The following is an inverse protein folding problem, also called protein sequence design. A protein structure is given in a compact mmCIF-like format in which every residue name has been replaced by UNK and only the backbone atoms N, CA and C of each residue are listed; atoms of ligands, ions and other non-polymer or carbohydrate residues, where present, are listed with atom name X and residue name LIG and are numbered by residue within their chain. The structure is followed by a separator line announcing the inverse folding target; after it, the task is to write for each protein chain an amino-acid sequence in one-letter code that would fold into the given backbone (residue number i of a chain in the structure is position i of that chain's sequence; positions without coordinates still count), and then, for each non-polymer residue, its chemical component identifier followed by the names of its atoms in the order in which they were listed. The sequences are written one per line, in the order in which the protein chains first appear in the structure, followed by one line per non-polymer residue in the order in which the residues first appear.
data_IF_707062065350
#
_entry.id   IF_707062065350
#
_cell.length_a   1.000
_cell.length_b   1.000
_cell.length_c   1.000
_cell.angle_alpha   90.00
_cell.angle_beta   90.00
_cell.angle_gamma   90.00
#
_symmetry.space_group_name_H-M   'P 1'
#
loop_
_entity.id
_entity.type
_entity.pdbx_description
1 polymer ?
#
# COMPACT_ATOMS: atom_id res chain seq x y z
N UNK A 1 8.25 12.91 -44.75
CA UNK A 1 9.16 13.52 -43.89
C UNK A 1 9.01 13.66 -42.27
N UNK A 2 9.95 13.00 -41.79
CA UNK A 2 9.72 11.56 -40.52
C UNK A 2 9.38 12.43 -39.42
N UNK A 3 8.17 12.17 -39.11
CA UNK A 3 8.37 12.69 -37.95
C UNK A 3 8.63 11.78 -36.43
N UNK A 4 9.02 12.59 -35.59
CA UNK A 4 10.04 12.36 -34.32
C UNK A 4 9.16 11.86 -33.54
N UNK A 5 9.03 10.68 -32.66
CA UNK A 5 8.83 10.47 -31.34
C UNK A 5 9.37 11.39 -30.63
N UNK A 6 8.23 11.81 -30.07
CA UNK A 6 9.41 12.04 -28.71
C UNK A 6 9.23 11.34 -27.40
N UNK A 7 10.32 10.78 -27.30
CA UNK A 7 10.81 9.51 -25.61
C UNK A 7 10.36 10.59 -24.96
N UNK A 8 9.40 10.23 -24.25
CA UNK A 8 9.16 10.70 -22.87
C UNK A 8 10.25 10.20 -21.92
N UNK A 9 10.93 11.08 -21.66
CA UNK A 9 12.24 11.18 -20.85
C UNK A 9 11.83 10.82 -19.51
N UNK A 10 12.63 9.26 -19.32
CA UNK A 10 12.58 8.78 -18.02
C UNK A 10 13.07 9.52 -17.12
N UNK A 11 12.04 9.94 -15.30
CA UNK A 11 12.65 10.62 -14.83
C UNK A 11 14.49 10.03 -14.52
N UNK A 12 15.19 10.32 -13.99
CA UNK A 12 16.54 10.24 -13.72
C UNK A 12 16.03 9.80 -12.05
N UNK A 13 16.45 8.59 -11.79
CA UNK A 13 16.16 7.97 -10.63
C UNK A 13 17.42 8.82 -9.17
N UNK A 14 16.19 9.16 -8.38
CA UNK A 14 16.98 9.95 -7.01
C UNK A 14 17.99 9.73 -6.98
N UNK A 15 18.85 10.05 -6.60
CA UNK A 15 21.05 10.34 -6.13
C UNK A 15 20.70 9.52 -4.61
N UNK A 16 19.66 10.18 -4.33
CA UNK A 16 19.47 10.06 -2.46
C UNK A 16 18.12 8.69 -2.34
N UNK A 17 18.30 8.06 -1.80
CA UNK A 17 16.81 7.62 -1.21
C UNK A 17 15.68 8.64 -1.06
N UNK A 18 14.76 7.87 -0.88
CA UNK A 18 13.01 8.90 -1.04
C UNK A 18 13.34 9.42 0.59
N UNK A 19 12.71 10.21 0.74
CA UNK A 19 12.03 11.23 1.90
C UNK A 19 10.68 10.21 2.32
N UNK A 20 10.62 9.44 3.23
CA UNK A 20 9.79 8.83 4.22
C UNK A 20 9.66 8.84 5.57
N UNK A 21 8.31 9.59 5.66
CA UNK A 21 8.04 10.07 7.00
C UNK A 21 6.57 9.09 7.38
N UNK A 22 6.00 9.07 8.50
CA UNK A 22 4.80 8.56 9.06
C UNK A 22 3.93 9.35 8.49
N UNK A 23 2.38 9.30 7.94
CA UNK A 23 1.57 10.32 7.97
C UNK A 23 0.96 10.59 9.04
N UNK A 24 0.49 11.67 8.69
CA UNK A 24 -0.58 12.53 9.70
C UNK A 24 -1.82 13.02 9.59
N UNK A 25 -3.06 13.31 10.50
CA UNK A 25 -4.00 13.79 10.09
C UNK A 25 -3.55 14.85 8.88
N UNK A 26 -3.03 15.76 8.58
CA UNK A 26 -2.93 16.41 7.37
C UNK A 26 -2.52 15.89 6.29
N UNK A 27 -2.17 14.64 6.06
CA UNK A 27 -1.85 13.95 4.64
C UNK A 27 -3.04 13.39 4.05
N UNK A 28 -4.30 13.29 5.01
CA UNK A 28 -5.64 12.59 4.65
C UNK A 28 -5.64 12.57 3.07
N UNK A 29 -6.18 14.26 2.52
CA UNK A 29 -6.14 14.59 1.47
C UNK A 29 -5.46 13.68 0.48
N UNK A 30 -3.96 13.68 0.48
CA UNK A 30 -3.03 13.16 -0.32
C UNK A 30 -2.95 11.52 -0.33
N UNK A 31 -3.54 10.85 0.96
CA UNK A 31 -3.30 9.48 1.32
C UNK A 31 -4.71 9.22 0.53
N UNK A 32 -5.98 10.01 0.39
CA UNK A 32 -7.26 9.52 -0.67
C UNK A 32 -7.01 9.41 -1.89
N UNK A 33 -6.36 10.67 -2.62
CA UNK A 33 -6.13 10.63 -3.65
C UNK A 33 -5.17 9.45 -4.14
N UNK A 34 -4.02 9.23 -3.55
CA UNK A 34 -3.30 7.99 -4.14
C UNK A 34 -3.86 6.81 -4.17
N UNK A 35 -5.15 6.78 -3.04
CA UNK A 35 -5.67 5.31 -2.59
C UNK A 35 -6.48 5.01 -3.83
N UNK A 36 -7.33 6.48 -4.56
CA UNK A 36 -8.32 6.50 -5.72
C UNK A 36 -7.23 6.36 -6.96
N UNK A 37 -5.91 6.81 -7.11
CA UNK A 37 -5.31 6.08 -7.93
C UNK A 37 -4.75 4.85 -8.25
N UNK A 38 -5.00 3.98 -7.05
CA UNK A 38 -4.95 2.27 -7.01
C UNK A 38 -6.03 1.94 -7.37
N UNK A 39 -7.44 2.76 -6.66
CA UNK A 39 -8.59 2.17 -7.67
C UNK A 39 -8.52 2.20 -9.42
N UNK A 40 -8.36 3.42 -9.48
CA UNK A 40 -8.66 3.69 -11.03
C UNK A 40 -7.62 2.69 -11.75
N UNK A 41 -6.22 2.81 -11.41
CA UNK A 41 -5.22 1.62 -11.68
C UNK A 41 -5.48 0.36 -12.16
N UNK A 42 -6.48 -0.50 -11.44
CA UNK A 42 -7.53 -1.30 -11.30
C UNK A 42 -8.78 -1.92 -11.94
N UNK A 43 -9.63 -0.43 -12.97
CA UNK A 43 -10.44 -0.53 -13.05
C UNK A 43 -11.49 -0.86 -11.86
N UNK A 44 -11.47 -0.49 -10.89
CA UNK A 44 -12.29 -0.57 -9.16
C UNK A 44 -13.12 0.74 -9.19
N UNK A 45 -12.76 1.93 -9.60
CA UNK A 45 -13.21 3.24 -9.05
C UNK A 45 -14.82 2.96 -8.87
N UNK A 46 -15.65 2.27 -9.55
CA UNK A 46 -16.97 2.27 -8.78
C UNK A 46 -16.90 1.62 -7.59
N UNK A 47 -16.14 0.67 -7.15
CA UNK A 47 -16.17 -0.13 -5.59
C UNK A 47 -15.49 0.84 -4.25
N UNK A 48 -15.01 1.80 -5.25
CA UNK A 48 -13.69 2.89 -4.07
C UNK A 48 -14.94 3.81 -3.62
N UNK A 49 -15.10 3.56 -2.23
CA UNK A 49 -16.30 4.12 -1.30
C UNK A 49 -15.63 4.97 -0.26
N UNK A 50 -14.41 4.70 0.36
CA UNK A 50 -13.74 5.60 1.06
C UNK A 50 -13.58 7.08 0.98
N UNK A 51 -13.73 7.68 1.77
CA UNK A 51 -13.64 9.06 1.62
C UNK A 51 -13.01 9.80 2.53
N UNK A 52 -12.26 11.06 2.63
CA UNK A 52 -11.18 11.49 3.25
C UNK A 52 -11.59 11.37 4.84
N UNK A 53 -12.82 11.42 5.20
CA UNK A 53 -13.73 11.59 6.48
C UNK A 53 -13.32 10.48 7.55
N UNK A 54 -13.49 9.54 6.77
CA UNK A 54 -13.67 8.05 7.49
C UNK A 54 -11.92 7.46 7.11
N UNK A 55 -11.25 8.08 6.45
CA UNK A 55 -9.02 7.85 6.66
C UNK A 55 -9.51 8.58 7.70
N UNK A 56 -9.88 10.00 7.84
CA UNK A 56 -9.29 10.73 8.79
C UNK A 56 -9.61 10.46 10.35
N UNK A 57 -10.95 9.51 10.49
CA UNK A 57 -11.47 8.96 11.61
C UNK A 57 -10.75 7.70 12.22
N UNK A 58 -10.79 6.90 11.16
CA UNK A 58 -9.81 5.84 11.11
C UNK A 58 -8.45 5.06 11.18
N UNK A 59 -7.98 6.25 10.65
CA UNK A 59 -6.87 6.12 10.61
C UNK A 59 -5.67 7.03 11.36
N UNK A 60 -6.31 8.38 11.99
CA UNK A 60 -5.99 9.54 12.97
C UNK A 60 -6.68 9.62 14.12
N UNK A 61 -7.86 8.77 14.37
CA UNK A 61 -8.84 8.99 15.46
C UNK A 61 -7.87 8.46 17.00
N UNK A 62 -8.91 7.91 17.56
CA UNK A 62 -8.32 7.74 18.87
C UNK A 62 -8.02 6.37 19.10
N UNK A 63 -8.41 5.62 18.13
CA UNK A 63 -8.06 4.27 17.97
C UNK A 63 -7.85 3.43 16.31
N UNK A 64 -6.74 4.21 15.96
CA UNK A 64 -6.53 4.09 14.46
C UNK A 64 -6.15 2.91 14.09
N UNK A 65 -7.15 2.40 13.05
CA UNK A 65 -7.49 0.75 12.38
C UNK A 65 -6.49 0.92 11.47
N UNK A 66 -5.73 1.54 10.88
CA UNK A 66 -3.97 1.52 9.88
C UNK A 66 -3.06 2.70 10.45
N UNK A 67 -1.99 2.62 10.33
CA UNK A 67 -0.98 3.35 10.07
C UNK A 67 -0.40 3.66 8.67
N UNK A 68 -0.12 4.97 7.74
CA UNK A 68 0.69 5.03 6.62
C UNK A 68 2.06 5.48 6.67
N UNK A 69 2.83 5.45 5.80
CA UNK A 69 4.18 5.61 5.32
C UNK A 69 3.98 6.65 3.72
N UNK A 70 4.62 7.87 3.70
CA UNK A 70 4.75 8.82 2.58
C UNK A 70 5.79 8.64 2.19
N UNK A 71 5.92 8.16 0.75
CA UNK A 71 7.27 8.57 0.39
C UNK A 71 7.08 10.20 -0.55
N UNK A 72 7.80 11.02 -0.51
CA UNK A 72 8.07 12.22 -1.14
C UNK A 72 9.28 12.41 -2.21
N UNK A 73 9.19 13.27 -3.31
CA UNK A 73 10.39 13.83 -3.72
C UNK A 73 10.23 15.17 -3.62
N UNK A 74 10.96 15.75 -2.67
CA UNK A 74 10.69 17.24 -2.34
C UNK A 74 9.65 17.22 -1.22
N UNK A 75 9.07 18.29 -1.61
CA UNK A 75 7.44 18.82 -0.87
C UNK A 75 6.23 17.38 -1.89
N UNK A 76 6.82 16.76 -2.96
CA UNK A 76 5.45 16.13 -3.78
C UNK A 76 5.31 15.00 -2.54
N UNK A 77 4.38 14.96 -2.67
CA UNK A 77 3.71 13.20 -2.03
C UNK A 77 3.98 12.37 -3.46
N UNK A 78 5.03 11.02 -3.20
CA UNK A 78 4.50 10.48 -4.65
C UNK A 78 4.38 8.85 -4.64
N UNK A 79 4.36 8.33 -3.56
CA UNK A 79 4.09 7.19 -2.71
C UNK A 79 3.69 7.09 -1.22
N UNK A 80 2.95 5.69 -1.18
CA UNK A 80 2.09 5.16 0.10
C UNK A 80 2.18 4.08 0.20
N UNK A 81 1.99 3.77 1.47
CA UNK A 81 2.34 2.63 2.01
C UNK A 81 1.40 2.20 3.29
N UNK A 82 0.06 1.92 3.10
CA UNK A 82 -1.11 1.88 4.39
C UNK A 82 -0.85 0.35 4.87
N UNK A 83 -0.73 0.20 5.66
CA UNK A 83 -0.62 -1.20 6.56
C UNK A 83 -1.38 -1.16 8.23
N UNK A 84 -1.63 -2.06 8.66
CA UNK A 84 -2.08 -2.29 10.09
C UNK A 84 -1.67 -3.45 10.72
N UNK A 85 -1.13 -3.80 11.91
CA UNK A 85 -0.99 -4.62 12.80
C UNK A 85 -1.55 -6.15 12.33
N UNK A 86 -0.65 -6.83 12.63
CA UNK A 86 -1.51 -8.83 12.13
C UNK A 86 -0.75 -9.55 12.90
N UNK A 87 -1.01 -10.25 13.82
CA UNK A 87 -0.73 -11.53 14.32
C UNK A 87 -0.93 -13.17 14.00
N UNK A 88 0.01 -13.85 13.73
CA UNK A 88 0.04 -15.24 13.36
C UNK A 88 0.32 -16.27 14.59
N UNK A 89 -0.48 -16.81 14.78
CA UNK A 89 -0.71 -18.10 16.17
C UNK A 89 0.15 -18.93 15.55
N UNK A 90 0.15 -19.66 14.77
CA UNK A 90 0.79 -20.42 13.91
C UNK A 90 2.90 -20.39 13.84
N UNK A 91 3.02 -18.47 13.68
CA UNK A 91 4.22 -18.54 14.12
C UNK A 91 4.57 -18.11 15.43
N UNK A 92 3.49 -17.73 16.49
CA UNK A 92 3.42 -16.97 17.59
C UNK A 92 3.94 -15.95 17.74
N UNK A 93 4.24 -15.14 16.60
CA UNK A 93 4.74 -13.68 16.41
C UNK A 93 3.69 -12.78 15.89
N UNK A 94 3.97 -11.25 15.84
CA UNK A 94 3.15 -10.43 15.33
C UNK A 94 3.90 -10.09 13.88
N UNK A 95 3.40 -9.41 13.36
CA UNK A 95 3.66 -9.16 12.10
C UNK A 95 3.17 -7.50 11.77
N UNK A 96 3.06 -7.05 10.01
CA UNK A 96 2.06 -6.49 9.58
C UNK A 96 1.43 -6.94 8.60
N UNK A 97 0.81 -6.64 8.25
CA UNK A 97 -0.33 -6.82 7.30
C UNK A 97 -0.41 -5.27 6.33
N UNK A 98 0.18 -5.03 5.03
CA UNK A 98 0.16 -4.31 3.84
C UNK A 98 -1.03 -4.35 3.59
N UNK A 99 -1.66 -3.57 3.66
CA UNK A 99 -3.31 -3.06 2.96
C UNK A 99 -3.02 -2.48 1.26
N UNK A 100 -2.48 -1.35 1.15
CA UNK A 100 -2.27 -0.56 0.31
C UNK A 100 -0.76 0.16 -0.27
N UNK A 101 -0.59 0.10 -1.53
CA UNK A 101 1.29 0.10 -1.81
C UNK A 101 0.96 1.08 -2.92
N UNK A 102 1.29 2.10 -3.06
CA UNK A 102 1.19 3.00 -4.61
C UNK A 102 2.61 3.67 -4.68
N UNK A 103 3.06 3.76 -5.67
CA UNK A 103 4.09 4.62 -6.27
C UNK A 103 4.08 5.68 -7.66
N UNK A 104 3.84 7.03 -7.90
CA UNK A 104 3.07 7.23 -8.50
C UNK A 104 3.93 7.05 -9.99
N UNK A 105 3.13 6.71 -10.87
CA UNK A 105 3.26 5.81 -12.19
C UNK A 105 5.28 6.32 -12.85
N UNK A 106 5.25 7.97 -12.62
CA UNK A 106 6.87 8.32 -13.18
C UNK A 106 7.80 8.11 -12.29
N UNK A 107 7.10 7.40 -10.93
CA UNK A 107 8.42 7.03 -9.73
C UNK A 107 8.84 5.47 -10.17
N UNK A 108 7.67 5.00 -10.72
CA UNK A 108 8.04 3.33 -10.60
C UNK A 108 9.34 3.21 -11.30
N UNK A 109 9.68 1.89 -10.77
CA UNK A 109 11.22 1.50 -11.59
C UNK A 109 12.58 2.11 -10.14
N UNK A 110 12.52 3.03 -9.40
CA UNK A 110 13.35 4.11 -8.72
C UNK A 110 13.67 3.28 -7.31
N UNK A 111 12.95 2.38 -7.02
CA UNK A 111 13.49 1.62 -5.79
C UNK A 111 11.84 2.32 -4.39
N UNK A 112 11.30 3.59 -5.34
CA UNK A 112 10.29 3.75 -4.00
C UNK A 112 9.55 2.65 -2.94
N UNK A 113 8.86 1.88 -4.25
CA UNK A 113 7.97 0.86 -3.18
C UNK A 113 8.83 -0.27 -2.31
N UNK A 114 10.09 -0.27 -2.53
CA UNK A 114 11.02 -1.08 -2.17
C UNK A 114 11.75 -0.43 -0.85
N UNK A 115 11.49 1.26 -0.56
CA UNK A 115 12.21 1.55 0.48
C UNK A 115 10.92 1.88 1.72
N UNK A 116 9.67 1.77 1.15
CA UNK A 116 8.32 1.89 1.60
C UNK A 116 8.25 1.02 2.30
N UNK A 117 8.39 -0.28 1.47
CA UNK A 117 8.27 -1.69 2.81
C UNK A 117 9.26 -2.27 3.40
N UNK A 118 10.52 -1.72 3.05
CA UNK A 118 11.44 -1.40 3.87
C UNK A 118 11.32 -0.66 5.16
N UNK A 119 10.30 0.49 5.28
CA UNK A 119 10.40 0.86 6.06
C UNK A 119 9.33 0.46 7.17
N UNK A 120 8.35 -0.33 6.61
CA UNK A 120 7.35 -1.26 7.60
C UNK A 120 8.09 -2.36 8.10
N UNK A 121 9.13 -2.83 7.12
CA UNK A 121 9.73 -3.95 7.94
C UNK A 121 10.95 -2.91 9.29
N UNK A 122 11.34 -2.36 9.26
CA UNK A 122 11.72 -1.52 10.68
C UNK A 122 10.66 -1.24 11.47
N UNK A 123 9.06 -0.67 11.12
CA UNK A 123 8.50 -0.46 11.59
C UNK A 123 8.20 -1.52 12.92
N UNK A 124 7.89 -2.27 11.91
CA UNK A 124 7.11 -4.03 12.38
C UNK A 124 8.39 -4.76 12.91
N UNK A 125 9.60 -4.66 12.92
CA UNK A 125 10.80 -4.86 13.44
C UNK A 125 10.57 -4.46 15.38
N UNK A 126 10.91 -2.67 15.51
CA UNK A 126 10.49 -2.18 16.39
C UNK A 126 9.54 -2.15 17.30
N UNK A 127 8.20 -3.00 17.03
CA UNK A 127 7.34 -3.72 17.52
C UNK A 127 7.15 -4.64 17.87
N UNK A 128 8.01 -5.00 17.58
CA UNK A 128 8.41 -7.07 17.89
C UNK A 128 7.95 -7.83 16.78
N UNK A 129 7.93 -6.98 15.77
CA UNK A 129 6.99 -8.18 14.42
C UNK A 129 7.97 -8.38 13.71
N UNK A 130 7.99 -9.75 13.22
CA UNK A 130 8.57 -10.89 12.50
C UNK A 130 8.73 -11.16 11.14
N UNK A 131 7.47 -10.37 10.49
CA UNK A 131 6.86 -11.17 9.10
C UNK A 131 5.82 -9.61 8.45
N UNK A 132 6.20 -10.06 6.79
CA UNK A 132 5.11 -8.88 6.40
C UNK A 132 4.21 -9.75 5.75
N UNK A 133 2.87 -9.79 5.45
CA UNK A 133 1.53 -10.51 4.87
C UNK A 133 0.64 -8.89 3.66
N UNK A 134 1.14 -8.71 2.98
CA UNK A 134 -0.31 -8.85 1.59
C UNK A 134 -0.98 -9.40 1.06
N UNK A 135 -2.10 -9.10 0.11
CA UNK A 135 -2.76 -10.04 -0.82
C UNK A 135 -2.24 -8.93 -2.21
N UNK A 136 -1.86 -9.75 -3.32
CA UNK A 136 -1.86 -9.17 -4.90
C UNK A 136 -3.13 -9.66 -5.68
N UNK A 137 -3.72 -9.03 -6.64
CA UNK A 137 -4.38 -9.26 -7.47
C UNK A 137 -3.84 -10.43 -8.33
N UNK A 138 -4.32 -11.48 -8.68
CA UNK A 138 -3.73 -12.49 -9.53
C UNK A 138 -3.29 -12.03 -10.91
N UNK A 139 -4.16 -11.09 -11.44
CA UNK A 139 -3.93 -10.65 -12.84
C UNK A 139 -2.80 -9.41 -12.70
N UNK A 140 -2.07 -9.26 -11.69
CA UNK A 140 -1.06 -7.97 -11.34
C UNK A 140 0.70 -8.63 -11.31
N UNK A 141 0.98 -9.78 -12.41
CA UNK A 141 2.01 -9.96 -12.43
C UNK A 141 3.17 -9.36 -11.95
N UNK A 142 2.99 -7.75 -12.90
CA UNK A 142 4.19 -7.08 -12.29
C UNK A 142 4.58 -6.67 -11.32
N UNK A 143 3.32 -6.82 -10.40
CA UNK A 143 2.93 -6.91 -8.78
C UNK A 143 3.64 -8.18 -8.13
N UNK A 144 3.42 -9.36 -8.43
CA UNK A 144 3.84 -10.16 -7.96
C UNK A 144 5.20 -10.75 -8.25
N UNK A 145 5.99 -10.22 -9.41
CA UNK A 145 7.36 -10.22 -9.57
C UNK A 145 8.31 -9.28 -9.04
N UNK A 146 7.54 -7.77 -8.83
CA UNK A 146 8.24 -7.08 -7.93
C UNK A 146 8.05 -7.78 -6.01
N UNK A 147 6.99 -8.12 -5.58
CA UNK A 147 7.49 -9.17 -4.04
C UNK A 147 8.26 -9.73 -4.39
N UNK A 148 8.01 -11.08 -5.45
CA UNK A 148 9.08 -12.04 -5.28
C UNK A 148 10.66 -11.36 -5.60
N UNK A 149 11.50 -10.22 -5.99
CA UNK A 149 12.46 -9.84 -6.02
C UNK A 149 12.48 -9.38 -5.21
N UNK A 150 11.77 -9.04 -3.87
CA UNK A 150 12.14 -8.68 -2.69
C UNK A 150 12.00 -9.29 -1.37
N UNK A 151 12.20 -10.81 -2.33
CA UNK A 151 12.17 -11.79 -1.37
C UNK A 151 10.94 -12.37 -0.69
N UNK A 152 9.74 -11.93 -1.18
CA UNK A 152 8.57 -12.17 -0.73
C UNK A 152 7.65 -13.46 -1.24
N UNK A 153 7.69 -14.59 -0.38
CA UNK A 153 7.08 -16.20 -0.92
C UNK A 153 5.16 -16.09 -1.16
N UNK A 154 4.97 -16.38 -2.20
CA UNK A 154 3.78 -17.00 -2.16
C UNK A 154 3.03 -17.96 -1.31
N UNK A 155 1.94 -17.68 -0.74
CA UNK A 155 1.58 -18.75 -0.16
C UNK A 155 0.58 -19.24 -0.72
N UNK A 156 0.77 -20.50 -1.40
CA UNK A 156 0.06 -20.92 -2.22
C UNK A 156 -1.54 -21.74 -1.61
N UNK A 157 -0.82 -22.03 -0.49
CA UNK A 157 -1.80 -23.03 0.28
C UNK A 157 -3.08 -21.90 1.17
N UNK A 158 -3.11 -20.46 0.56
CA UNK A 158 -3.96 -19.68 1.41
C UNK A 158 -4.93 -19.17 0.48
N UNK A 159 -5.82 -18.73 0.82
CA UNK A 159 -7.02 -18.38 0.14
C UNK A 159 -7.70 -17.17 0.91
N UNK A 160 -8.01 -16.00 0.26
CA UNK A 160 -8.81 -14.76 0.63
C UNK A 160 -10.30 -15.16 0.57
N UNK A 161 -11.02 -15.46 1.72
CA UNK A 161 -12.64 -15.49 1.96
C UNK A 161 -12.85 -13.87 2.26
N UNK A 162 -13.81 -13.76 1.65
CA UNK A 162 -14.61 -11.87 2.09
C UNK A 162 -16.30 -11.97 2.42
N UNK A 163 -16.20 -11.61 3.42
CA UNK A 163 -17.59 -12.00 3.68
C UNK A 163 -18.04 -10.14 4.31
N UNK A 164 -19.19 -9.44 3.35
CA UNK A 164 -19.86 -8.53 3.60
C UNK A 164 -20.82 -8.05 2.75
N UNK A 165 -21.18 -6.57 3.12
CA UNK A 165 -22.81 -6.20 2.50
C UNK A 165 -23.72 -7.16 3.13
N UNK A 166 -25.11 -7.66 2.53
CA UNK A 166 -26.55 -8.24 3.05
C UNK A 166 -25.55 -9.64 3.78
N UNK A 167 -24.43 -10.50 3.24
CA UNK A 167 -24.54 -11.46 3.73
C UNK A 167 -23.96 -11.60 5.40
N UNK A 168 -22.79 -10.19 5.41
CA UNK A 168 -22.34 -9.73 6.95
C UNK A 168 -23.32 -9.36 7.86
N UNK A 169 -24.77 -8.86 7.34
CA UNK A 169 -25.69 -8.30 8.33
C UNK A 169 -26.49 -9.74 8.69
N UNK A 170 -26.85 -10.19 7.66
CA UNK A 170 -27.86 -11.80 8.24
C UNK A 170 -27.04 -12.99 8.96
N UNK A 171 -25.54 -12.79 8.69
CA UNK A 171 -24.63 -13.55 9.74
C UNK A 171 -24.88 -13.11 11.42
N UNK A 172 -25.12 -11.47 11.66
CA UNK A 172 -25.57 -11.16 12.61
C UNK A 172 -26.86 -11.08 13.47
N UNK A 173 -28.00 -11.20 12.65
CA UNK A 173 -29.36 -11.18 13.23
C UNK A 173 -29.98 -12.45 12.73
N UNK A 174 -29.10 -13.43 12.60
CA UNK A 174 -29.59 -14.71 11.99
C UNK A 174 -29.27 -15.56 13.49
#
# INVERSE_FOLDING_TARGET
MKDRMTMTAKHPYPVAPPHIRIATAQDVDDIHAMLFEIARATGCEDKFKSKPEDLARDGFGHRPAFEALIAHDGDVPVGLCLYFPSYSTFRGKAGIYIQDLFVAPEYRGGGFARHLIAKVAERARSQGGHYIRLSVDAGKIIGQRFYARIGMRHAHDERIHVLDGDAFDALIDG
#
